data_IF_730429175899
#
_entry.id   IF_730429175899
#
_cell.length_a   1.000
_cell.length_b   1.000
_cell.length_c   1.000
_cell.angle_alpha   90.00
_cell.angle_beta   90.00
_cell.angle_gamma   90.00
#
_symmetry.space_group_name_H-M   'P 1'
#
loop_
_entity.id
_entity.type
_entity.pdbx_description
1 polymer ?
#
# COMPACT_ATOMS: atom_id res chain seq x y z
N UNK A 1 34.21 18.08 -2.77
CA UNK A 1 33.08 17.15 -2.47
C UNK A 1 32.06 17.45 -3.36
N UNK A 2 31.48 16.34 -3.84
CA UNK A 2 30.39 16.71 -4.62
C UNK A 2 29.11 16.00 -3.71
N UNK A 3 28.00 17.03 -3.50
CA UNK A 3 26.57 16.75 -2.52
C UNK A 3 26.22 15.27 -3.46
N UNK A 4 26.36 14.03 -3.19
CA UNK A 4 25.42 13.08 -3.40
C UNK A 4 24.02 13.40 -3.68
N UNK A 5 23.12 13.82 -4.77
CA UNK A 5 22.23 14.07 -4.54
C UNK A 5 21.53 12.89 -4.21
N UNK A 6 19.94 12.88 -3.20
CA UNK A 6 19.35 11.58 -3.12
C UNK A 6 18.25 11.60 -4.17
N UNK A 7 18.41 10.52 -4.95
CA UNK A 7 17.67 9.98 -5.79
C UNK A 7 16.24 10.15 -5.80
N UNK A 8 15.85 11.32 -6.42
CA UNK A 8 14.59 12.04 -6.86
C UNK A 8 13.97 10.39 -7.54
N UNK A 9 13.58 9.79 -6.88
CA UNK A 9 12.63 8.84 -7.39
C UNK A 9 11.45 10.17 -8.13
N UNK A 10 11.61 9.92 -9.68
CA UNK A 10 10.21 10.30 -10.36
C UNK A 10 9.51 10.00 -9.50
N UNK A 11 7.91 10.82 -9.21
CA UNK A 11 7.04 10.16 -8.97
C UNK A 11 5.93 9.88 -10.52
N UNK A 12 6.09 8.63 -10.28
CA UNK A 12 5.81 8.24 -11.35
C UNK A 12 4.63 7.33 -11.71
N UNK A 13 3.91 7.13 -10.50
CA UNK A 13 2.85 6.50 -9.96
C UNK A 13 1.91 8.16 -9.65
N UNK A 14 0.89 7.42 -10.69
CA UNK A 14 -1.00 8.15 -10.48
C UNK A 14 -1.10 8.02 -9.13
N UNK A 15 -1.49 9.62 -8.02
CA UNK A 15 -1.67 9.46 -7.24
C UNK A 15 -3.54 9.16 -6.90
N UNK A 16 -3.24 8.09 -5.49
CA UNK A 16 -4.39 8.06 -5.32
C UNK A 16 -5.24 8.10 -4.30
N UNK A 17 -6.51 7.95 -4.16
CA UNK A 17 -7.48 8.39 -2.79
C UNK A 17 -6.97 7.12 -2.23
N UNK A 18 -7.09 7.26 -0.66
CA UNK A 18 -7.05 5.90 0.27
C UNK A 18 -8.30 6.78 1.43
N UNK A 19 -9.24 5.56 1.39
CA UNK A 19 -9.07 4.09 0.60
C UNK A 19 -9.72 4.64 -0.94
N UNK A 20 -9.38 3.72 -1.50
CA UNK A 20 -9.70 3.67 -2.97
C UNK A 20 -10.98 2.10 -3.56
N UNK A 21 -11.59 2.54 -4.77
CA UNK A 21 -12.47 1.10 -4.85
C UNK A 21 -11.84 0.81 -5.75
N UNK A 22 -11.62 -0.98 -5.91
CA UNK A 22 -10.54 -1.51 -6.47
C UNK A 22 -10.87 -1.64 -8.03
N UNK A 23 -12.21 -1.71 -8.56
CA UNK A 23 -12.77 -1.24 -9.78
C UNK A 23 -12.62 -0.25 -10.16
N UNK A 24 -12.08 1.13 -9.96
CA UNK A 24 -11.70 2.17 -10.18
C UNK A 24 -10.17 2.42 -10.67
N UNK A 25 -9.46 1.69 -10.23
CA UNK A 25 -7.79 0.87 -10.41
C UNK A 25 -7.86 0.23 -11.75
N UNK A 26 -7.58 1.41 -13.24
CA UNK A 26 -7.39 0.79 -13.79
C UNK A 26 -5.86 -0.08 -14.70
N UNK A 27 -6.16 -1.20 -14.91
CA UNK A 27 -4.94 -1.79 -14.93
C UNK A 27 -3.70 -1.52 -15.67
N UNK A 28 -2.28 -2.16 -15.22
CA UNK A 28 -1.34 -2.12 -15.84
C UNK A 28 -0.71 -0.37 -15.58
N UNK A 29 -1.35 0.27 -14.57
CA UNK A 29 -0.97 1.46 -14.03
C UNK A 29 0.02 1.46 -12.46
N UNK A 30 0.93 2.36 -11.97
CA UNK A 30 1.28 2.31 -10.93
C UNK A 30 0.56 3.47 -10.41
N UNK A 31 0.45 3.02 -9.10
CA UNK A 31 -0.50 3.92 -8.18
C UNK A 31 0.67 4.51 -6.79
N UNK A 32 0.00 5.79 -6.38
CA UNK A 32 1.21 6.07 -5.08
C UNK A 32 0.36 6.94 -4.28
N UNK A 33 0.18 6.38 -3.07
CA UNK A 33 -0.59 6.38 -1.71
C UNK A 33 0.55 7.52 -1.57
N UNK A 34 -0.01 8.76 -0.57
CA UNK A 34 0.59 10.13 0.30
C UNK A 34 -0.30 9.99 1.74
N UNK A 35 0.57 9.22 2.24
CA UNK A 35 -0.04 10.08 4.22
C UNK A 35 0.71 10.34 4.98
N UNK A 36 0.29 10.97 5.94
CA UNK A 36 1.44 11.78 7.32
C UNK A 36 2.22 10.62 7.06
N UNK A 37 2.20 9.61 7.55
CA UNK A 37 3.46 8.73 8.07
C UNK A 37 3.99 7.98 7.06
N UNK A 38 3.45 7.97 5.60
CA UNK A 38 3.97 6.98 4.77
C UNK A 38 3.98 7.63 3.30
N UNK A 39 4.80 7.10 2.28
CA UNK A 39 4.78 7.98 0.75
C UNK A 39 5.09 5.75 0.40
N UNK A 40 4.31 5.64 -0.25
CA UNK A 40 4.16 3.99 -1.25
C UNK A 40 3.65 4.43 -2.72
N UNK A 41 4.23 3.22 -3.90
CA UNK A 41 4.22 3.24 -4.54
C UNK A 41 3.90 1.93 -5.04
N UNK A 42 2.55 1.24 -5.86
CA UNK A 42 2.61 0.56 -5.91
C UNK A 42 1.67 0.04 -7.51
N UNK A 43 1.66 -1.45 -7.76
CA UNK A 43 1.30 -2.02 -8.78
C UNK A 43 0.17 -2.94 -8.17
N UNK A 44 -1.54 -2.64 -9.52
CA UNK A 44 -1.95 -3.43 -8.66
C UNK A 44 -2.48 -4.42 -10.05
N UNK A 45 -2.52 -5.89 -9.95
CA UNK A 45 -3.01 -6.52 -11.68
C UNK A 45 -4.40 -7.20 -11.13
N UNK A 46 -5.45 -6.72 -10.70
CA UNK A 46 -6.75 -7.13 -10.30
C UNK A 46 -6.59 -8.07 -9.35
N UNK A 47 -5.62 -8.66 -9.16
CA UNK A 47 -5.04 -10.38 -8.14
C UNK A 47 -4.04 -9.10 -6.80
N UNK A 48 -3.04 -9.33 -6.92
CA UNK A 48 -1.88 -8.86 -6.16
C UNK A 48 -1.86 -7.82 -6.10
N UNK A 49 -1.07 -7.40 -5.71
CA UNK A 49 -0.37 -6.19 -4.78
C UNK A 49 0.85 -5.92 -4.69
N UNK A 50 1.97 -5.10 -5.64
CA UNK A 50 3.28 -5.30 -5.49
C UNK A 50 3.87 -3.77 -5.14
N UNK A 51 4.45 -3.55 -4.55
CA UNK A 51 5.29 -1.85 -4.47
C UNK A 51 6.23 -2.06 -3.43
N UNK A 52 6.60 -0.25 -3.44
CA UNK A 52 8.00 -0.13 -2.71
C UNK A 52 7.21 1.10 -1.59
N UNK A 53 7.69 0.98 -0.10
CA UNK A 53 7.53 1.84 0.37
C UNK A 53 8.46 3.24 0.45
N UNK A 54 8.19 4.06 -0.42
CA UNK A 54 9.40 5.64 -0.70
C UNK A 54 9.91 6.07 0.41
N UNK A 55 8.79 6.45 1.38
CA UNK A 55 9.07 6.89 3.03
C UNK A 55 8.32 6.45 3.84
N UNK A 56 8.66 6.22 4.48
CA UNK A 56 7.72 6.09 6.04
C UNK A 56 8.27 6.93 7.27
N UNK A 57 7.47 7.02 8.52
CA UNK A 57 7.95 7.33 9.72
C UNK A 57 7.91 5.75 10.65
N UNK A 58 9.36 5.42 10.98
CA UNK A 58 10.09 4.38 11.78
C UNK A 58 9.21 3.54 12.59
N UNK A 59 8.64 4.44 13.56
CA UNK A 59 7.83 4.42 14.74
C UNK A 59 6.55 3.27 14.41
N UNK A 60 6.03 3.62 13.38
CA UNK A 60 4.58 3.39 13.00
C UNK A 60 4.74 2.04 12.10
N UNK A 61 3.63 1.56 12.33
CA UNK A 61 3.43 0.46 11.07
C UNK A 61 2.54 0.59 10.46
N UNK A 62 3.09 0.33 9.14
CA UNK A 62 2.23 0.29 7.57
C UNK A 62 1.15 -0.74 7.84
N UNK A 63 -0.22 -0.73 7.87
CA UNK A 63 -1.27 -1.46 7.83
C UNK A 63 -1.39 -1.35 6.21
N UNK A 64 -2.21 -2.74 5.82
CA UNK A 64 -3.20 -2.96 4.32
C UNK A 64 -4.60 -3.54 4.61
N UNK A 65 -4.73 -3.19 4.08
CA UNK A 65 -6.38 -3.82 4.21
C UNK A 65 -7.41 -3.94 3.06
N UNK A 66 -7.21 -5.17 2.48
CA UNK A 66 -8.79 -5.64 1.71
C UNK A 66 -9.77 -5.15 2.43
N UNK A 67 -10.54 -4.60 1.86
CA UNK A 67 -11.72 -4.27 2.31
C UNK A 67 -13.46 -4.61 1.41
N UNK A 68 -14.11 -5.52 2.41
CA UNK A 68 -15.36 -6.12 1.89
C UNK A 68 -15.83 -5.27 1.00
N UNK A 69 -16.02 -4.04 1.11
CA UNK A 69 -16.83 -2.89 0.82
C UNK A 69 -16.73 -1.76 0.22
N UNK A 70 -16.85 -1.21 -1.12
CA UNK A 70 -16.49 0.18 -1.91
C UNK A 70 -15.38 1.00 -0.88
N UNK A 71 -16.25 1.56 -0.39
CA UNK A 71 -16.16 2.50 1.09
C UNK A 71 -15.52 2.18 1.96
N UNK A 72 -14.71 0.54 2.07
CA UNK A 72 -13.94 0.16 3.27
C UNK A 72 -14.34 0.83 4.55
N UNK A 73 -15.54 0.72 4.90
CA UNK A 73 -16.68 0.40 5.99
C UNK A 73 -16.06 -0.95 6.71
N UNK A 74 -15.61 -1.01 8.24
CA UNK A 74 -15.11 -1.72 9.03
C UNK A 74 -16.10 -3.00 8.47
N UNK A 75 -15.60 -4.38 8.00
CA UNK A 75 -16.01 -5.48 8.29
C UNK A 75 -15.61 -6.51 8.52
N UNK A 76 -16.40 -7.48 8.74
CA UNK A 76 -15.66 -8.90 9.56
C UNK A 76 -14.97 -9.74 8.61
N UNK A 77 -15.21 -9.37 6.89
CA UNK A 77 -14.92 -9.92 6.30
C UNK A 77 -13.75 -9.24 5.65
N UNK A 78 -12.94 -8.38 6.03
CA UNK A 78 -12.24 -7.40 5.85
C UNK A 78 -10.98 -8.47 5.86
N UNK A 79 -9.76 -8.30 5.04
CA UNK A 79 -8.60 -8.96 5.41
C UNK A 79 -7.44 -8.28 5.43
N UNK A 80 -6.97 -8.44 6.73
CA UNK A 80 -5.63 -7.28 7.33
C UNK A 80 -4.14 -7.80 7.27
N UNK A 81 -3.22 -6.73 6.75
CA UNK A 81 -2.04 -7.66 6.79
C UNK A 81 -1.04 -5.95 7.23
N UNK A 82 -0.10 -6.49 8.01
CA UNK A 82 0.85 -5.26 8.23
C UNK A 82 2.27 -5.52 7.52
N UNK A 83 2.46 -4.46 6.43
CA UNK A 83 2.96 -4.54 5.26
C UNK A 83 4.72 -4.34 5.84
N UNK A 84 4.50 -2.74 6.93
CA UNK A 84 5.95 -2.45 7.49
C UNK A 84 5.83 -2.72 9.16
N UNK A 85 6.72 -3.61 9.76
CA UNK A 85 6.52 -3.10 11.28
C UNK A 85 7.14 -1.76 11.86
N UNK A 86 6.51 -1.87 12.81
CA UNK A 86 7.16 -0.60 13.87
C UNK A 86 8.71 -1.08 14.47
N UNK A 87 9.39 0.33 14.72
CA UNK A 87 10.97 0.03 14.71
C UNK A 87 11.91 -1.16 13.98
N UNK A 88 11.11 -1.76 13.05
CA UNK A 88 12.07 -3.25 12.61
C UNK A 88 13.11 -2.56 12.00
N UNK A 89 14.18 -3.59 12.32
CA UNK A 89 15.44 -3.32 11.63
C UNK A 89 15.33 -2.75 10.56
N UNK A 90 17.09 -3.24 9.81
CA UNK A 90 16.93 -2.55 8.30
C UNK A 90 17.15 -3.94 7.22
N UNK A 91 16.00 -4.50 6.90
CA UNK A 91 16.16 -5.68 5.25
C UNK A 91 15.00 -5.56 4.44
N UNK A 92 15.71 -4.86 3.11
CA UNK A 92 15.24 -5.23 1.80
C UNK A 92 14.13 -3.96 1.45
N UNK A 93 14.82 -3.14 1.04
CA UNK A 93 14.55 -2.00 -0.37
C UNK A 93 12.91 -1.73 -0.31
N UNK A 94 12.66 -1.14 0.64
CA UNK A 94 10.69 -0.74 1.10
C UNK A 94 10.46 -1.89 0.15
N UNK A 95 10.64 -3.14 -0.70
CA UNK A 95 9.37 -3.76 -1.67
C UNK A 95 8.32 -4.21 -0.21
N UNK A 96 7.07 -4.84 -0.94
CA UNK A 96 6.29 -5.77 -0.69
C UNK A 96 5.13 -6.04 -1.59
N UNK A 97 4.88 -6.95 -0.99
CA UNK A 97 3.81 -7.62 -1.73
C UNK A 97 2.74 -8.33 -1.09
N UNK A 98 1.45 -8.27 -1.78
CA UNK A 98 0.12 -8.74 -1.08
C UNK A 98 -0.75 -9.41 -1.66
N UNK A 99 -0.80 -10.93 -1.97
CA UNK A 99 -0.98 -11.86 -2.89
C UNK A 99 -2.98 -11.82 -2.50
N UNK A 100 -3.59 -12.20 -3.06
CA UNK A 100 -4.84 -11.99 -2.94
C UNK A 100 -5.48 -13.16 -2.02
N UNK A 101 -5.91 -13.31 -1.26
CA UNK A 101 -6.11 -14.07 0.07
C UNK A 101 -7.32 -15.16 -0.51
N UNK A 102 -6.55 -15.87 -1.68
CA UNK A 102 -7.96 -17.23 -2.24
C UNK A 102 -8.04 -18.13 -1.48
N UNK A 103 -8.01 -18.30 -0.66
CA UNK A 103 -8.92 -19.14 0.41
C UNK A 103 -10.06 -18.13 1.30
N UNK A 104 -10.31 -17.25 1.00
CA UNK A 104 -11.17 -16.76 1.33
C UNK A 104 -12.73 -16.76 0.33
N UNK A 105 -13.90 -17.32 0.06
CA UNK A 105 -15.08 -17.43 -0.66
C UNK A 105 -15.82 -16.31 -1.24
N UNK A 106 -14.87 -15.28 -1.11
CA UNK A 106 -15.55 -13.77 -1.04
C UNK A 106 -14.49 -12.49 -1.97
N UNK A 107 -15.22 -11.63 -2.29
CA UNK A 107 -14.53 -10.14 -3.50
C UNK A 107 -13.98 -9.29 -2.36
N UNK A 108 -13.40 -8.94 -2.72
CA UNK A 108 -13.17 -7.24 -1.93
C UNK A 108 -13.06 -6.45 -3.14
N UNK A 109 -13.48 -5.59 -2.43
CA UNK A 109 -14.54 -4.01 -3.19
C UNK A 109 -13.43 -2.88 -3.43
N UNK A 110 -12.35 -2.89 -2.22
CA UNK A 110 -12.03 -1.60 -2.16
C UNK A 110 -10.36 -2.07 -1.35
N UNK A 111 -9.40 -0.76 -1.71
CA UNK A 111 -8.17 -1.11 -0.60
C UNK A 111 -7.96 -0.01 0.09
N UNK A 112 -7.42 -0.25 1.74
CA UNK A 112 -6.48 1.24 2.63
C UNK A 112 -5.34 0.44 2.59
N UNK A 113 -4.53 1.74 2.79
CA UNK A 113 -2.99 1.44 3.22
C UNK A 113 -3.09 3.01 4.89
N UNK A 114 -2.98 2.11 5.95
CA UNK A 114 -2.93 2.96 7.28
C UNK A 114 -1.86 2.73 8.46
N UNK A 115 -1.71 3.79 9.09
CA UNK A 115 -0.74 3.65 9.89
C UNK A 115 -1.31 3.98 11.22
N UNK A 116 -1.95 3.40 12.29
CA UNK A 116 -2.25 3.64 13.52
C UNK A 116 -1.31 4.13 13.80
N UNK A 117 -1.62 4.99 14.90
CA UNK A 117 -0.54 5.94 15.92
C UNK A 117 -0.85 4.89 17.46
#
# INVERSE_FOLDING_TARGET
MEKVSFRTYPRTGMIVPNPMETAKLPTRKTYQVNHKAFDLLFFFNDKDIFGTILKRDKRRPIHFRWCFYKTCEESQYDYKKVIAEAFNPPFVDGFFTIPYPSYLPYGFQGIEFSSPD
#
